data_IF_007228024850
#
_entry.id   IF_007228024850
#
_cell.length_a   1.000
_cell.length_b   1.000
_cell.length_c   1.000
_cell.angle_alpha   90.00
_cell.angle_beta   90.00
_cell.angle_gamma   90.00
#
_symmetry.space_group_name_H-M   'P 1'
#
loop_
_entity.id
_entity.type
_entity.pdbx_description
1 polymer ?
#
# COMPACT_ATOMS: atom_id res chain seq x y z
N UNK A 1 -19.68 -11.74 -14.22
CA UNK A 1 -19.22 -10.29 -13.51
C UNK A 1 -19.77 -10.55 -12.31
N UNK A 2 -18.57 -10.07 -11.80
CA UNK A 2 -18.44 -9.91 -10.15
C UNK A 2 -18.61 -8.48 -9.72
N UNK A 3 -19.01 -8.21 -8.73
CA UNK A 3 -18.92 -6.68 -8.13
C UNK A 3 -18.62 -7.06 -6.37
N UNK A 4 -17.97 -5.60 -5.44
CA UNK A 4 -17.81 -6.06 -4.05
C UNK A 4 -19.02 -5.83 -3.62
N UNK A 5 -19.33 -6.46 -2.15
CA UNK A 5 -20.11 -6.03 -1.26
C UNK A 5 -19.90 -4.84 -0.60
N UNK A 6 -20.75 -3.98 -0.16
CA UNK A 6 -20.80 -2.82 0.36
C UNK A 6 -20.00 -2.94 1.95
N UNK A 7 -20.53 -4.27 2.74
CA UNK A 7 -20.64 -4.28 3.79
C UNK A 7 -19.19 -5.22 3.96
N UNK A 8 -18.35 -6.02 3.14
CA UNK A 8 -17.53 -7.01 3.54
C UNK A 8 -16.06 -6.58 2.34
N UNK A 9 -16.61 -5.74 1.76
CA UNK A 9 -15.67 -5.63 0.42
C UNK A 9 -15.48 -6.77 -0.43
N UNK A 10 -16.03 -8.19 -0.36
CA UNK A 10 -15.92 -9.51 -0.72
C UNK A 10 -16.25 -9.32 -2.36
N UNK A 11 -15.73 -9.69 -3.12
CA UNK A 11 -15.89 -10.02 -4.93
C UNK A 11 -16.77 -11.49 -4.40
N UNK A 12 -18.15 -10.65 -5.11
CA UNK A 12 -19.86 -11.79 -5.77
C UNK A 12 -20.27 -11.42 -6.87
N UNK A 13 -20.63 -12.77 -7.23
CA UNK A 13 -21.40 -12.50 -8.05
C UNK A 13 -22.68 -11.78 -8.70
N UNK A 14 -23.12 -11.36 -9.39
CA UNK A 14 -24.03 -10.33 -9.37
C UNK A 14 -25.57 -10.76 -8.88
N UNK A 15 -25.58 -12.22 -9.47
CA UNK A 15 -27.07 -12.96 -8.79
C UNK A 15 -26.97 -13.32 -7.77
N UNK A 16 -26.28 -12.88 -6.71
CA UNK A 16 -25.71 -13.28 -5.15
C UNK A 16 -25.81 -11.92 -4.79
N UNK A 17 -25.78 -10.77 -4.93
CA UNK A 17 -25.74 -9.28 -4.97
C UNK A 17 -27.39 -8.84 -4.88
N UNK A 18 -27.89 -8.33 -3.78
CA UNK A 18 -28.85 -7.31 -3.46
C UNK A 18 -28.66 -6.03 -3.92
N UNK A 19 -29.30 -4.90 -4.63
CA UNK A 19 -28.95 -3.21 -3.85
C UNK A 19 -29.63 -3.08 -2.07
N UNK A 20 -28.49 -2.40 -1.59
CA UNK A 20 -28.03 -1.84 -0.50
C UNK A 20 -29.75 -0.63 -0.14
N UNK A 21 -30.08 -0.06 -1.22
CA UNK A 21 -31.53 0.65 -1.55
C UNK A 21 -32.70 0.37 -1.67
N UNK A 22 -33.24 -1.31 -1.72
CA UNK A 22 -34.16 -1.88 -2.34
C UNK A 22 -34.65 -2.61 -0.83
N UNK A 23 -33.37 -2.39 -0.25
CA UNK A 23 -33.68 -3.15 1.31
C UNK A 23 -33.92 -2.52 2.64
N UNK A 24 -34.87 -2.56 3.02
CA UNK A 24 -35.55 -2.09 4.78
C UNK A 24 -34.01 -2.63 6.06
N UNK A 25 -32.97 -2.04 5.64
CA UNK A 25 -32.07 -2.00 6.40
C UNK A 25 -31.35 -1.41 8.00
N UNK A 26 -31.99 -1.91 9.11
CA UNK A 26 -30.76 -0.70 10.43
C UNK A 26 -29.77 -1.49 10.17
N UNK A 27 -28.79 -0.11 9.69
CA UNK A 27 -27.04 -0.29 9.92
C UNK A 27 -26.25 0.03 10.76
N UNK A 28 -26.93 0.02 12.33
CA UNK A 28 -26.51 0.78 12.89
C UNK A 28 -25.94 0.08 13.51
N UNK A 29 -25.94 -1.32 13.55
CA UNK A 29 -25.22 -2.56 14.00
C UNK A 29 -23.52 -2.67 13.47
N UNK A 30 -23.18 -1.83 11.96
CA UNK A 30 -22.14 -1.40 12.01
C UNK A 30 -21.75 -0.28 12.26
N UNK A 31 -21.84 0.57 13.02
CA UNK A 31 -21.47 1.33 13.93
C UNK A 31 -19.95 1.14 14.61
N UNK A 32 -18.85 1.21 14.16
CA UNK A 32 -17.65 1.21 14.87
C UNK A 32 -16.51 2.11 15.51
N UNK A 33 -16.23 1.73 16.52
CA UNK A 33 -16.10 3.23 17.32
C UNK A 33 -14.32 2.54 17.01
N UNK A 34 -13.31 3.42 17.13
CA UNK A 34 -12.12 3.33 16.39
C UNK A 34 -12.06 2.42 15.16
N UNK A 35 -12.51 2.19 14.49
CA UNK A 35 -12.63 1.09 13.28
C UNK A 35 -12.03 1.66 12.09
N UNK A 36 -12.26 3.13 11.98
CA UNK A 36 -12.38 4.25 10.71
C UNK A 36 -11.56 5.71 11.15
N UNK A 37 -10.69 6.10 10.58
CA UNK A 37 -10.02 7.23 11.05
C UNK A 37 -10.47 8.66 10.04
N UNK A 38 -10.69 9.66 9.97
CA UNK A 38 -11.01 10.48 8.92
C UNK A 38 -9.27 11.15 9.13
N UNK A 39 -9.19 11.41 7.47
CA UNK A 39 -7.71 11.69 7.39
C UNK A 39 -7.82 13.35 7.49
N UNK A 40 -6.28 13.74 8.94
CA UNK A 40 -6.04 14.79 9.15
C UNK A 40 -5.13 15.29 8.12
N UNK A 41 -4.95 16.46 7.96
CA UNK A 41 -4.02 17.67 7.37
C UNK A 41 -3.59 18.24 7.89
N UNK A 42 -3.45 18.39 9.51
CA UNK A 42 -2.62 18.92 10.34
C UNK A 42 -2.28 18.18 11.85
N UNK A 43 -1.74 18.95 12.68
CA UNK A 43 -1.12 18.04 13.80
C UNK A 43 -2.19 18.60 14.65
N UNK A 44 -3.16 19.75 14.48
CA UNK A 44 -3.68 20.07 15.20
C UNK A 44 -5.24 19.30 14.97
N UNK A 45 -5.46 18.62 13.87
CA UNK A 45 -6.68 18.28 13.95
C UNK A 45 -7.11 16.86 15.07
N UNK A 46 -7.98 16.70 15.79
CA UNK A 46 -7.89 15.39 16.07
C UNK A 46 -8.19 14.06 15.47
N UNK A 47 -8.10 13.03 16.46
CA UNK A 47 -8.21 11.97 15.78
C UNK A 47 -9.94 11.59 16.12
N UNK A 48 -10.06 11.68 15.41
CA UNK A 48 -11.68 11.17 15.03
C UNK A 48 -12.15 10.26 14.17
N UNK A 49 -13.17 9.47 14.28
CA UNK A 49 -14.02 8.04 13.24
C UNK A 49 -14.73 9.13 12.18
N UNK A 50 -15.22 8.73 11.17
CA UNK A 50 -15.84 8.66 9.93
C UNK A 50 -17.38 8.60 10.74
N UNK A 51 -18.38 9.00 10.89
CA UNK A 51 -19.70 9.21 11.00
C UNK A 51 -20.37 8.19 10.27
N UNK A 52 -21.19 7.41 10.91
CA UNK A 52 -22.21 6.45 10.37
C UNK A 52 -21.95 4.66 10.54
N UNK A 53 -22.44 3.94 9.69
CA UNK A 53 -21.95 2.62 9.54
C UNK A 53 -20.82 2.59 8.85
N UNK A 54 -19.74 1.98 8.83
CA UNK A 54 -18.47 1.50 8.40
C UNK A 54 -18.79 0.27 7.13
N UNK A 55 -19.07 1.15 6.09
CA UNK A 55 -19.26 0.38 5.09
C UNK A 55 -18.33 1.10 4.01
N UNK A 56 -18.65 0.66 2.46
CA UNK A 56 -17.57 0.92 1.23
C UNK A 56 -18.64 2.04 0.32
N UNK A 57 -18.14 2.91 0.39
CA UNK A 57 -18.91 4.29 -0.35
C UNK A 57 -19.51 4.51 -1.66
N UNK A 58 -18.62 3.67 -2.23
CA UNK A 58 -18.23 3.44 -3.48
C UNK A 58 -19.10 1.85 -4.23
N UNK A 59 -19.63 1.53 -2.98
CA UNK A 59 -20.48 0.04 -3.48
C UNK A 59 -22.10 0.61 -3.31
N UNK A 60 -23.02 -0.27 -3.62
CA UNK A 60 -24.30 -0.10 -3.30
C UNK A 60 -25.10 -1.65 -3.41
N UNK A 61 -24.30 -2.63 -3.65
CA UNK A 61 -24.64 -3.74 -2.93
C UNK A 61 -24.21 -5.16 -1.52
N UNK A 62 -25.41 -5.27 -1.53
CA UNK A 62 -24.82 -6.42 -0.29
C UNK A 62 -25.10 -8.28 -0.93
N UNK A 63 -24.21 -8.61 -0.41
CA UNK A 63 -24.20 -10.07 -0.28
C UNK A 63 -25.37 -11.20 1.09
N UNK A 64 -25.69 -12.34 0.04
CA UNK A 64 -26.42 -13.08 1.28
C UNK A 64 -25.69 -13.32 2.35
N UNK A 65 -24.91 -13.14 2.46
CA UNK A 65 -24.26 -13.84 3.62
C UNK A 65 -24.18 -12.59 4.83
N UNK A 66 -24.23 -11.29 4.42
CA UNK A 66 -24.03 -9.95 5.00
C UNK A 66 -25.56 -9.64 5.62
N UNK A 67 -26.16 -10.01 4.55
CA UNK A 67 -27.89 -9.67 4.27
C UNK A 67 -28.19 -10.23 5.58
N UNK A 68 -27.99 -11.28 5.51
CA UNK A 68 -28.27 -12.60 7.12
C UNK A 68 -27.95 -12.39 8.45
N UNK A 69 -26.94 -11.27 8.31
CA UNK A 69 -25.91 -10.76 9.69
C UNK A 69 -26.99 -9.61 9.91
N UNK A 70 -26.79 -8.85 9.25
CA UNK A 70 -27.37 -7.45 9.25
C UNK A 70 -28.89 -7.29 9.15
N UNK A 71 -29.50 -8.09 9.02
CA UNK A 71 -31.03 -8.17 9.18
C UNK A 71 -31.29 -8.74 10.60
N UNK A 72 -30.61 -9.08 11.24
CA UNK A 72 -30.72 -9.52 12.69
C UNK A 72 -30.08 -8.92 13.59
N UNK A 73 -29.33 -7.51 12.49
CA UNK A 73 -28.77 -6.78 14.16
C UNK A 73 -27.79 -7.27 14.20
N UNK A 74 -26.95 -8.09 13.64
CA UNK A 74 -25.66 -8.37 14.37
C UNK A 74 -24.60 -8.08 13.02
N UNK A 75 -23.28 -7.51 13.11
CA UNK A 75 -21.87 -7.73 12.72
C UNK A 75 -21.79 -9.02 11.61
N UNK A 76 -21.83 -8.74 10.43
CA UNK A 76 -21.22 -10.20 9.82
C UNK A 76 -19.36 -10.03 10.17
N UNK A 77 -19.39 -11.17 10.36
CA UNK A 77 -17.55 -11.75 10.30
C UNK A 77 -16.60 -10.93 9.64
N UNK A 78 -16.70 -10.79 8.50
CA UNK A 78 -15.96 -10.47 7.57
C UNK A 78 -16.26 -8.62 7.07
N UNK A 79 -17.10 -8.45 8.11
CA UNK A 79 -17.78 -6.83 7.39
C UNK A 79 -16.40 -5.79 7.98
N UNK A 80 -16.62 -4.58 7.07
CA UNK A 80 -15.62 -3.84 7.39
C UNK A 80 -15.85 -3.19 8.35
N UNK A 81 -16.60 -3.02 9.17
CA UNK A 81 -16.77 -2.72 10.56
C UNK A 81 -16.03 -3.60 11.44
N UNK A 82 -15.98 -4.86 11.11
CA UNK A 82 -15.30 -5.67 12.33
C UNK A 82 -13.31 -5.36 11.96
N UNK A 83 -13.60 -4.54 12.00
CA UNK A 83 -11.60 -3.94 11.58
C UNK A 83 -10.95 -4.24 10.48
N UNK A 84 -11.98 -4.43 9.72
CA UNK A 84 -11.44 -4.87 8.08
C UNK A 84 -11.25 -3.43 7.20
N UNK A 85 -11.82 -2.63 7.74
CA UNK A 85 -11.37 -1.12 7.05
C UNK A 85 -10.66 -1.18 6.78
N UNK A 86 -9.60 -0.88 5.34
CA UNK A 86 -9.12 0.35 5.10
C UNK A 86 -9.02 1.66 4.86
N UNK A 87 -10.42 1.93 4.52
CA UNK A 87 -10.35 3.36 3.40
C UNK A 87 -9.72 3.23 2.19
N UNK A 88 -10.30 4.88 1.93
CA UNK A 88 -9.79 5.20 0.55
C UNK A 88 -8.21 5.03 0.34
N UNK A 89 -7.34 4.71 -0.34
CA UNK A 89 -5.52 4.86 -0.37
C UNK A 89 -5.33 6.53 -1.05
N UNK A 90 -4.88 7.30 0.26
CA UNK A 90 -4.11 8.38 -0.56
C UNK A 90 -3.80 8.68 -1.69
N UNK A 91 -4.36 9.33 -2.57
CA UNK A 91 -3.48 10.03 -3.73
C UNK A 91 -1.89 9.55 -3.31
N UNK A 92 -1.17 10.83 -1.81
CA UNK A 92 0.41 10.32 -1.84
C UNK A 92 0.96 8.65 -1.43
N UNK A 93 -0.10 8.05 -1.44
CA UNK A 93 0.59 6.30 -1.17
C UNK A 93 -0.07 5.71 -2.30
N UNK A 94 -1.26 6.11 -2.92
CA UNK A 94 -1.02 5.53 -4.19
C UNK A 94 -0.45 5.57 -5.47
N UNK A 95 0.51 6.21 -5.34
CA UNK A 95 1.31 6.84 -7.22
C UNK A 95 2.95 6.16 -6.48
N UNK A 96 2.94 5.49 -5.00
CA UNK A 96 4.45 5.10 -5.33
C UNK A 96 4.79 3.73 -5.92
N UNK A 97 5.82 4.13 -6.00
CA UNK A 97 6.72 3.01 -6.67
C UNK A 97 7.11 1.72 -5.41
N UNK A 98 7.31 0.53 -6.08
CA UNK A 98 7.96 -0.42 -5.62
C UNK A 98 8.64 -0.29 -4.59
N UNK A 99 10.20 0.45 -5.15
CA UNK A 99 11.17 1.18 -4.12
C UNK A 99 10.89 2.30 -3.21
N UNK A 100 10.27 3.35 -3.53
CA UNK A 100 9.47 4.36 -2.63
C UNK A 100 8.66 3.75 -1.60
N UNK A 101 8.02 2.25 -1.76
CA UNK A 101 7.04 1.27 -0.89
C UNK A 101 7.73 1.17 0.29
N UNK A 102 9.08 0.24 0.12
CA UNK A 102 9.91 -0.29 0.72
C UNK A 102 11.14 0.87 1.41
N UNK A 103 10.88 1.88 1.19
CA UNK A 103 11.66 3.31 1.64
C UNK A 103 10.58 3.88 2.72
N UNK A 104 9.34 3.62 2.28
CA UNK A 104 8.42 4.00 3.75
C UNK A 104 8.02 3.07 4.78
N UNK A 105 8.28 1.46 4.27
CA UNK A 105 7.88 0.51 5.64
C UNK A 105 8.76 0.41 6.21
N UNK A 106 8.12 0.53 8.00
CA UNK A 106 8.82 0.22 9.15
C UNK A 106 9.41 -1.24 9.24
N UNK A 107 8.20 -1.89 8.82
CA UNK A 107 8.90 -3.33 8.98
C UNK A 107 8.99 -4.43 7.64
N UNK A 108 10.37 -4.63 7.32
CA UNK A 108 10.81 -5.41 6.03
C UNK A 108 11.19 -6.93 6.92
N UNK A 109 9.96 -7.82 6.05
CA UNK A 109 9.94 -9.11 6.41
C UNK A 109 10.79 -10.01 5.43
N UNK A 110 10.71 -9.21 3.79
CA UNK A 110 11.31 -10.03 2.83
C UNK A 110 12.57 -9.52 2.04
N UNK A 111 13.09 -9.98 1.18
CA UNK A 111 14.41 -9.49 0.61
C UNK A 111 13.84 -10.17 -0.73
N UNK A 112 13.88 -9.22 -1.75
CA UNK A 112 13.47 -9.42 -3.58
C UNK A 112 14.88 -9.10 -4.51
N UNK A 113 14.96 -9.87 -5.30
CA UNK A 113 16.16 -9.94 -6.05
C UNK A 113 15.40 -9.72 -7.51
N UNK A 114 15.63 -8.89 -8.16
CA UNK A 114 14.93 -8.83 -9.52
C UNK A 114 15.89 -8.93 -10.33
N UNK A 115 15.97 -9.82 -11.33
CA UNK A 115 16.91 -9.82 -12.53
C UNK A 115 15.95 -9.39 -13.58
N UNK A 116 16.12 -8.25 -14.62
CA UNK A 116 15.69 -7.67 -15.73
C UNK A 116 16.70 -8.53 -16.82
N UNK A 117 16.06 -8.89 -18.11
CA UNK A 117 16.11 -9.24 -18.81
C UNK A 117 15.84 -8.43 -19.85
N UNK A 118 16.54 -7.75 -20.49
CA UNK A 118 16.48 -7.00 -21.73
C UNK A 118 16.38 -7.29 -23.21
N UNK A 119 15.60 -8.01 -24.18
CA UNK A 119 15.76 -7.89 -25.35
C UNK A 119 15.44 -6.78 -26.24
N UNK A 120 15.91 -7.23 -27.31
CA UNK A 120 15.41 -5.77 -28.17
C UNK A 120 14.42 -4.81 -28.52
N UNK A 121 13.08 -5.76 -27.71
CA UNK A 121 11.88 -5.04 -28.41
C UNK A 121 10.76 -5.25 -26.62
N UNK A 122 11.44 -6.10 -25.63
CA UNK A 122 10.69 -6.07 -24.40
C UNK A 122 11.61 -6.60 -23.34
N UNK A 123 11.20 -5.95 -21.92
CA UNK A 123 11.93 -6.28 -21.03
C UNK A 123 11.21 -7.07 -20.25
N UNK A 124 11.85 -8.29 -19.64
CA UNK A 124 11.37 -9.10 -18.95
C UNK A 124 12.34 -9.42 -17.84
N UNK A 125 11.52 -9.32 -16.44
CA UNK A 125 11.99 -9.45 -15.17
C UNK A 125 11.57 -11.06 -14.29
N UNK A 126 12.20 -11.28 -13.47
CA UNK A 126 12.09 -12.24 -13.02
C UNK A 126 12.80 -11.72 -11.28
N UNK A 127 11.33 -12.09 -10.29
CA UNK A 127 11.25 -11.38 -9.00
C UNK A 127 11.40 -12.32 -8.29
N UNK A 128 12.58 -12.58 -6.98
CA UNK A 128 12.73 -13.79 -6.26
C UNK A 128 12.26 -12.81 -5.04
N UNK A 129 11.34 -13.38 -3.75
CA UNK A 129 11.17 -13.11 -2.52
C UNK A 129 11.50 -13.61 -1.75
N UNK A 130 12.25 -13.75 -0.76
CA UNK A 130 12.27 -14.63 0.20
C UNK A 130 12.29 -13.83 1.75
N UNK A 131 11.97 -14.94 2.32
CA UNK A 131 11.80 -14.28 3.95
C UNK A 131 13.38 -13.95 4.72
N UNK A 132 13.33 -12.78 5.31
CA UNK A 132 14.58 -11.85 6.28
C UNK A 132 14.57 -12.95 7.22
N UNK A 133 15.83 -14.12 7.23
CA UNK A 133 15.60 -14.71 8.61
C UNK A 133 15.49 -13.39 9.79
N UNK A 134 16.07 -12.71 10.10
CA UNK A 134 16.13 -11.56 10.82
C UNK A 134 14.72 -10.06 10.33
N UNK A 135 13.60 -9.55 11.11
CA UNK A 135 13.05 -8.87 10.20
C UNK A 135 13.52 -7.32 10.34
N UNK A 136 13.71 -6.45 9.67
CA UNK A 136 14.64 -5.05 10.09
C UNK A 136 13.26 -4.30 10.65
N UNK A 137 13.46 -3.52 11.43
CA UNK A 137 12.46 -2.94 12.05
C UNK A 137 13.13 -1.24 12.32
N UNK A 138 12.63 -0.42 11.46
CA UNK A 138 13.15 0.49 11.25
C UNK A 138 12.33 1.84 12.28
N UNK A 139 13.00 2.53 13.45
CA UNK A 139 12.51 3.71 14.12
C UNK A 139 12.62 5.04 13.34
N UNK A 140 14.05 5.10 12.21
CA UNK A 140 14.41 6.47 11.30
C UNK A 140 13.82 5.76 9.82
N UNK A 141 13.14 6.60 9.40
CA UNK A 141 12.93 6.35 7.78
C UNK A 141 13.68 7.82 7.05
N UNK A 142 13.60 7.45 5.59
CA UNK A 142 13.78 6.30 4.75
C UNK A 142 15.77 5.68 5.53
N UNK A 143 15.66 4.65 5.68
CA UNK A 143 17.04 3.97 5.78
C UNK A 143 18.09 4.63 4.89
N UNK A 144 19.02 4.65 5.71
CA UNK A 144 20.80 4.53 5.06
C UNK A 144 20.37 3.78 3.06
N UNK A 145 21.05 5.17 2.36
CA UNK A 145 21.19 4.71 0.84
C UNK A 145 22.21 2.75 1.19
N UNK A 146 22.84 2.86 1.54
CA UNK A 146 23.61 1.45 1.44
C UNK A 146 23.13 0.26 2.11
N UNK A 147 22.06 0.42 3.09
CA UNK A 147 20.82 -0.91 3.32
C UNK A 147 20.20 -1.31 2.62
N UNK A 148 19.85 -0.66 1.11
CA UNK A 148 18.76 -0.79 0.08
C UNK A 148 19.47 -2.21 -0.70
N UNK A 149 20.96 -1.78 -0.83
CA UNK A 149 21.46 -2.69 -1.26
C UNK A 149 21.48 -4.12 -1.12
N UNK A 150 21.30 -4.23 0.09
CA UNK A 150 21.11 -5.21 0.91
C UNK A 150 19.80 -6.48 0.59
N UNK A 151 18.53 -5.61 0.33
CA UNK A 151 17.44 -5.59 0.08
C UNK A 151 16.89 -6.06 -1.22
N UNK A 152 17.45 -4.92 -1.88
CA UNK A 152 17.16 -4.95 -3.81
C UNK A 152 17.87 -5.14 -4.16
N UNK A 153 18.53 -5.89 -5.22
CA UNK A 153 19.46 -6.35 -5.68
C UNK A 153 18.69 -6.29 -7.49
N UNK A 154 19.34 -5.38 -8.48
CA UNK A 154 18.78 -5.20 -9.67
C UNK A 154 20.09 -5.87 -10.73
N UNK A 155 19.90 -7.06 -11.48
CA UNK A 155 20.96 -7.94 -12.00
C UNK A 155 20.39 -7.76 -13.62
N UNK A 156 20.67 -6.31 -14.61
CA UNK A 156 20.56 -6.42 -15.90
C UNK A 156 21.47 -7.17 -16.80
N UNK A 157 20.83 -8.16 -17.76
CA UNK A 157 21.33 -9.10 -18.52
C UNK A 157 21.31 -8.56 -20.00
N UNK A 158 21.88 -8.79 -20.80
CA UNK A 158 21.82 -8.18 -22.02
C UNK A 158 22.51 -8.20 -22.78
N UNK A 159 23.38 -7.60 -24.48
CA UNK A 159 23.65 -7.24 -25.07
C UNK A 159 23.78 -5.92 -24.83
N UNK A 160 23.14 -4.96 -24.10
CA UNK A 160 23.46 -3.44 -24.26
C UNK A 160 23.34 -3.18 -22.54
N UNK A 161 23.50 -2.43 -22.45
CA UNK A 161 23.79 -1.76 -21.09
C UNK A 161 22.61 -0.87 -21.10
N UNK A 162 21.68 -0.89 -19.88
CA UNK A 162 20.37 -0.10 -19.71
C UNK A 162 20.33 1.08 -20.06
N UNK A 163 19.23 1.67 -20.89
CA UNK A 163 19.29 3.41 -20.99
C UNK A 163 18.90 3.94 -19.75
N UNK A 164 18.58 5.36 -19.63
CA UNK A 164 18.08 6.15 -18.55
C UNK A 164 16.83 5.67 -18.88
N UNK A 165 16.16 5.43 -20.50
CA UNK A 165 14.37 5.37 -20.48
C UNK A 165 14.17 3.86 -20.16
N UNK A 166 15.05 3.12 -20.19
CA UNK A 166 14.68 1.54 -19.27
C UNK A 166 15.09 1.24 -18.15
N UNK A 167 15.39 2.73 -17.37
CA UNK A 167 15.66 2.50 -15.90
C UNK A 167 14.37 3.13 -15.68
N UNK A 168 13.54 4.18 -16.12
CA UNK A 168 12.32 4.66 -15.89
C UNK A 168 11.47 3.94 -15.90
N UNK A 169 11.45 3.27 -16.78
CA UNK A 169 10.26 1.76 -16.64
C UNK A 169 10.89 0.59 -15.95
N UNK A 170 11.38 0.77 -14.95
CA UNK A 170 11.17 -0.25 -14.25
C UNK A 170 10.61 0.30 -12.91
N UNK A 171 10.28 -0.54 -11.70
CA UNK A 171 9.71 -0.17 -9.87
C UNK A 171 10.57 0.63 -9.72
N UNK A 172 11.88 0.76 -9.92
CA UNK A 172 12.69 1.32 -9.05
C UNK A 172 13.55 2.87 -8.78
N UNK A 173 12.13 3.02 -9.58
CA UNK A 173 12.53 4.72 -9.73
C UNK A 173 11.65 5.69 -8.14
N UNK A 174 13.06 5.74 -7.48
CA UNK A 174 13.12 6.30 -6.36
C UNK A 174 12.78 8.24 -6.54
N UNK A 175 11.37 8.84 -6.24
CA UNK A 175 11.41 10.28 -6.48
C UNK A 175 11.41 10.02 -4.64
N UNK A 176 12.90 11.32 -4.45
CA UNK A 176 12.41 11.55 -2.81
C UNK A 176 11.43 12.78 -2.56
N UNK A 177 10.97 13.69 -3.53
CA UNK A 177 9.76 14.32 -2.67
C UNK A 177 8.18 13.59 -2.25
N UNK A 178 8.27 12.22 -2.95
CA UNK A 178 7.00 11.42 -3.04
C UNK A 178 7.35 10.85 -1.42
N UNK A 179 8.54 9.91 -1.33
CA UNK A 179 9.10 9.40 0.23
C UNK A 179 8.56 10.78 0.91
N UNK A 180 9.41 11.76 1.20
CA UNK A 180 9.10 13.00 2.09
C UNK A 180 7.65 12.76 2.40
N UNK A 181 6.85 12.91 1.17
CA UNK A 181 5.17 13.47 1.45
C UNK A 181 5.23 12.30 1.99
N UNK A 182 4.96 11.00 1.33
CA UNK A 182 4.32 9.64 2.22
C UNK A 182 5.01 9.37 3.54
N UNK A 183 6.09 9.92 4.12
CA UNK A 183 6.46 9.48 5.45
C UNK A 183 5.59 10.97 6.03
N UNK A 184 5.56 11.77 6.14
CA UNK A 184 4.82 13.18 6.70
C UNK A 184 3.65 12.68 6.72
N UNK A 185 2.68 11.82 5.65
CA UNK A 185 1.04 11.92 5.42
C UNK A 185 1.19 10.61 6.63
N UNK A 186 2.51 9.76 6.55
CA UNK A 186 1.87 8.54 7.32
C UNK A 186 2.15 8.74 8.77
N UNK A 187 3.38 9.56 9.39
CA UNK A 187 3.48 10.17 10.89
C UNK A 187 2.30 11.04 10.96
N UNK A 188 1.43 11.87 10.26
CA UNK A 188 -0.03 12.41 11.03
C UNK A 188 -0.86 11.35 11.10
N UNK A 189 -0.98 10.68 9.95
CA UNK A 189 -2.41 9.52 9.87
C UNK A 189 -2.30 7.97 10.69
N UNK A 190 -0.71 7.42 10.29
CA UNK A 190 -1.12 6.05 11.15
C UNK A 190 -0.74 6.03 12.30
N UNK A 191 -0.96 5.11 13.21
CA UNK A 191 -0.56 5.08 14.50
C UNK A 191 0.76 4.27 14.78
N UNK A 192 0.93 3.30 14.08
CA UNK A 192 2.08 2.93 13.66
C UNK A 192 3.47 3.55 13.15
N UNK A 193 2.96 5.28 12.93
CA UNK A 193 3.95 5.79 12.55
C UNK A 193 4.08 7.03 13.29
N UNK A 194 3.54 7.10 14.40
CA UNK A 194 3.66 8.75 15.13
C UNK A 194 5.13 8.98 15.92
N UNK A 195 5.39 7.49 16.17
CA UNK A 195 7.13 7.75 17.20
C UNK A 195 7.93 7.89 16.20
N UNK A 196 7.92 7.81 14.48
CA UNK A 196 8.58 7.39 13.82
C UNK A 196 10.07 8.60 13.34
N UNK A 197 10.93 8.71 13.58
CA UNK A 197 11.80 9.73 13.24
C UNK A 197 12.10 9.98 11.55
N UNK A 198 11.89 10.63 11.16
CA UNK A 198 11.80 11.05 9.54
C UNK A 198 13.73 11.74 9.17
N UNK A 199 14.34 10.95 8.80
CA UNK A 199 16.09 11.38 8.49
C UNK A 199 15.78 11.98 7.29
N UNK A 200 15.73 13.73 7.57
CA UNK A 200 15.75 14.27 6.07
C UNK A 200 17.46 14.58 5.46
N UNK A 201 18.40 13.79 6.40
CA UNK A 201 20.13 13.81 6.24
C UNK A 201 19.75 12.69 5.16
N UNK A 202 19.41 11.29 5.37
CA UNK A 202 19.03 10.24 4.29
C UNK A 202 18.23 10.27 3.20
N UNK A 203 17.51 11.58 3.20
CA UNK A 203 16.43 11.41 1.99
C UNK A 203 17.33 12.28 1.03
N UNK A 204 18.09 13.15 1.61
CA UNK A 204 19.19 14.41 1.15
C UNK A 204 20.36 13.51 -0.29
N UNK A 205 20.71 12.22 0.45
CA UNK A 205 21.24 11.07 0.07
C UNK A 205 20.61 10.67 -1.60
N UNK A 206 19.38 10.32 -1.12
CA UNK A 206 18.68 9.65 -2.17
C UNK A 206 18.65 10.64 -3.73
N UNK A 207 18.44 10.03 -4.80
CA UNK A 207 18.48 10.63 -5.59
C UNK A 207 17.31 11.34 -5.88
N UNK A 208 16.86 12.57 -6.62
CA UNK A 208 15.89 13.77 -6.62
C UNK A 208 14.81 13.02 -7.82
N UNK A 209 15.30 11.88 -8.73
CA UNK A 209 14.50 10.98 -9.49
C UNK A 209 15.45 10.05 -9.74
N UNK A 210 15.36 8.83 -9.68
CA UNK A 210 16.22 7.62 -9.93
C UNK A 210 16.39 6.23 -9.52
N UNK A 211 17.20 5.85 -9.99
CA UNK A 211 17.15 4.50 -9.29
C UNK A 211 18.15 4.69 -7.99
N UNK A 212 17.99 3.63 -6.97
CA UNK A 212 18.48 3.83 -5.64
C UNK A 212 19.96 3.22 -5.01
N UNK A 213 19.83 2.04 -5.89
CA UNK A 213 20.58 1.05 -6.06
C UNK A 213 21.78 0.69 -6.86
N UNK A 214 22.98 0.35 -7.30
CA UNK A 214 23.47 0.05 -8.10
C UNK A 214 23.39 -0.73 -8.94
N UNK A 215 23.45 -0.43 -10.42
CA UNK A 215 23.15 -1.47 -11.27
C UNK A 215 24.06 -2.24 -11.76
N UNK A 216 24.20 -3.78 -11.09
CA UNK A 216 25.00 -4.96 -12.22
C UNK A 216 24.54 -4.92 -13.32
N UNK A 217 25.59 -4.61 -14.42
CA UNK A 217 25.41 -5.42 -15.86
C UNK A 217 26.08 -6.29 -15.72
N UNK A 218 25.56 -7.33 -16.75
CA UNK A 218 26.38 -8.92 -16.70
C UNK A 218 26.20 -9.07 -18.56
N UNK A 219 26.95 -8.92 -19.07
CA UNK A 219 26.84 -9.54 -20.59
C UNK A 219 26.99 -10.96 -20.35
N UNK A 220 25.74 -11.06 -21.28
CA UNK A 220 25.25 -12.61 -21.73
C UNK A 220 25.74 -13.20 -23.12
#
# INVERSE_FOLDING_TARGET
METGCAICGKLTLYSDLQKLKDLDLDLNCLIGIGVTQKERTSSNDPITDLGGPVIDEELDSICKTCYKSVSKGKVPLMSLANGKWLGKVPEVLKSLTFAEQLLIARIRHNRCIIKVSSGMHKMKANAISFANPMPKIYDTLPPPIDELDDVLAFIYTGPCKPTNSDLERTPLLVRRKKVSAALEWLKLNHLDYLDLNISYDNLEKYPENGPPCVIEYRES
#
